data_IF_920718781577
#
_entry.id   IF_920718781577
#
_cell.length_a   1.000
_cell.length_b   1.000
_cell.length_c   1.000
_cell.angle_alpha   90.00
_cell.angle_beta   90.00
_cell.angle_gamma   90.00
#
_symmetry.space_group_name_H-M   'P 1'
#
loop_
_entity.id
_entity.type
_entity.pdbx_description
1 polymer ?
#
# COMPACT_ATOMS: atom_id res chain seq x y z
N UNK A 1 -16.80 -4.87 -24.08
CA UNK A 1 -17.37 -6.14 -23.05
C UNK A 1 -17.79 -5.64 -22.20
N UNK A 2 -19.32 -5.60 -22.01
CA UNK A 2 -19.92 -5.53 -20.68
C UNK A 2 -19.45 -6.06 -19.51
N UNK A 3 -17.98 -5.75 -18.67
CA UNK A 3 -18.22 -5.82 -17.60
C UNK A 3 -18.98 -5.44 -16.35
N UNK A 4 -19.36 -6.47 -15.33
CA UNK A 4 -19.59 -5.65 -14.26
C UNK A 4 -18.52 -6.12 -12.91
N UNK A 5 -17.99 -4.60 -12.30
CA UNK A 5 -17.24 -5.42 -11.27
C UNK A 5 -18.02 -5.45 -10.10
N UNK A 6 -18.08 -6.35 -9.07
CA UNK A 6 -18.59 -6.54 -8.20
C UNK A 6 -17.61 -6.47 -6.81
N UNK A 7 -16.29 -6.76 -6.64
CA UNK A 7 -15.57 -6.40 -5.92
C UNK A 7 -14.47 -5.61 -6.23
N UNK A 8 -13.69 -5.19 -5.20
CA UNK A 8 -12.65 -3.97 -5.50
C UNK A 8 -11.43 -4.47 -4.12
N UNK A 9 -10.12 -5.05 -4.66
CA UNK A 9 -9.38 -5.51 -3.58
C UNK A 9 -8.62 -4.61 -3.42
N UNK A 10 -7.99 -3.97 -2.89
CA UNK A 10 -6.85 -2.55 -2.84
C UNK A 10 -5.93 -3.38 -2.67
N UNK A 11 -5.79 -4.77 -1.88
CA UNK A 11 -4.43 -5.84 -1.17
C UNK A 11 -4.66 -7.11 -1.52
N UNK A 12 -4.60 -7.54 -2.36
CA UNK A 12 -5.09 -8.86 -2.25
C UNK A 12 -3.56 -9.51 -1.62
N UNK A 13 -4.07 -10.15 -0.56
CA UNK A 13 -2.82 -10.97 0.34
C UNK A 13 -2.58 -12.14 -0.59
N UNK A 14 -2.95 -12.57 -0.52
CA UNK A 14 -2.52 -14.35 -1.17
C UNK A 14 -1.61 -13.95 -1.96
N UNK A 15 -1.47 -12.96 -2.56
CA UNK A 15 0.13 -12.43 -3.46
C UNK A 15 1.72 -11.90 -2.29
N UNK A 16 0.88 -11.76 -1.07
CA UNK A 16 1.56 -11.05 -0.44
C UNK A 16 1.30 -9.70 0.11
N UNK A 17 2.46 -9.06 1.13
CA UNK A 17 2.03 -7.64 1.20
C UNK A 17 2.48 -6.73 0.47
N UNK A 18 1.63 -5.64 -0.14
CA UNK A 18 2.26 -5.18 -1.45
C UNK A 18 1.17 -4.09 -2.09
N UNK A 19 1.27 -3.76 -3.17
CA UNK A 19 0.29 -2.76 -3.80
C UNK A 19 -0.07 -4.31 -4.87
N UNK A 20 -0.58 -5.21 -4.49
CA UNK A 20 -1.24 -6.37 -5.35
C UNK A 20 -3.08 -5.54 -5.55
N UNK A 21 -3.23 -5.23 -6.77
CA UNK A 21 -4.40 -4.97 -7.11
C UNK A 21 -5.67 -6.38 -7.21
N UNK A 22 -7.13 -6.66 -7.11
CA UNK A 22 -7.52 -7.23 -7.98
C UNK A 22 -8.86 -6.72 -8.17
N UNK A 23 -9.30 -7.08 -8.61
CA UNK A 23 -11.08 -7.22 -8.76
C UNK A 23 -11.86 -8.15 -9.26
N UNK A 24 -13.11 -8.33 -8.38
CA UNK A 24 -13.98 -9.56 -9.04
C UNK A 24 -15.15 -8.88 -10.25
N UNK A 25 -15.50 -9.97 -11.04
CA UNK A 25 -16.05 -9.30 -11.91
C UNK A 25 -17.20 -10.50 -12.55
N UNK A 26 -18.22 -10.14 -13.58
CA UNK A 26 -18.78 -10.80 -14.28
C UNK A 26 -18.99 -10.26 -15.63
N UNK A 27 -18.71 -10.82 -17.05
CA UNK A 27 -19.00 -10.46 -18.00
C UNK A 27 -20.54 -11.34 -18.90
N UNK A 28 -21.03 -10.37 -19.67
CA UNK A 28 -22.16 -10.62 -20.48
C UNK A 28 -23.57 -11.09 -19.59
N UNK A 29 -23.60 -10.49 -18.71
CA UNK A 29 -24.45 -10.71 -17.68
C UNK A 29 -24.23 -11.67 -16.80
N UNK A 30 -23.81 -12.80 -16.77
CA UNK A 30 -23.79 -14.03 -16.23
C UNK A 30 -23.23 -13.74 -14.93
N UNK A 31 -24.32 -13.55 -13.81
CA UNK A 31 -24.01 -13.23 -12.29
C UNK A 31 -23.27 -14.42 -11.86
N UNK A 32 -23.26 -15.91 -11.97
CA UNK A 32 -23.00 -17.03 -11.82
C UNK A 32 -21.61 -17.11 -12.00
N UNK A 33 -20.99 -16.83 -12.67
CA UNK A 33 -19.51 -16.70 -13.43
C UNK A 33 -18.34 -15.55 -13.04
N UNK A 34 -18.31 -15.45 -11.59
CA UNK A 34 -17.30 -14.45 -11.05
C UNK A 34 -16.04 -14.73 -10.98
N UNK A 35 -15.44 -13.80 -12.07
CA UNK A 35 -14.01 -14.47 -12.70
C UNK A 35 -13.23 -12.59 -11.85
N UNK A 36 -11.79 -12.91 -11.30
CA UNK A 36 -11.23 -12.41 -10.52
C UNK A 36 -9.83 -11.48 -11.55
N UNK A 37 -9.70 -10.36 -11.92
CA UNK A 37 -8.66 -10.25 -12.27
C UNK A 37 -7.95 -9.72 -11.87
N UNK A 38 -6.52 -10.12 -11.00
CA UNK A 38 -4.93 -9.32 -10.29
C UNK A 38 -4.03 -8.77 -11.30
N UNK A 39 -3.57 -7.59 -10.68
CA UNK A 39 -2.76 -6.83 -11.02
C UNK A 39 -1.33 -6.91 -10.30
N UNK A 40 0.08 -6.96 -11.29
CA UNK A 40 1.02 -6.90 -10.66
C UNK A 40 0.89 -5.50 -10.10
N UNK A 41 2.36 -5.31 -8.96
CA UNK A 41 2.79 -3.64 -9.23
C UNK A 41 2.65 -3.57 -9.61
N UNK A 42 2.26 -1.85 -10.02
CA UNK A 42 2.36 -0.93 -10.97
C UNK A 42 1.27 -1.29 -12.38
N UNK A 43 0.60 -2.34 -12.49
CA UNK A 43 0.03 -2.82 -13.12
C UNK A 43 -1.40 -2.43 -13.82
N UNK A 44 -1.91 -1.75 -13.32
CA UNK A 44 -2.99 -0.83 -13.50
C UNK A 44 -2.72 1.13 -13.26
N UNK A 45 -3.42 1.54 -13.99
CA UNK A 45 -3.21 2.79 -14.09
C UNK A 45 -3.68 3.59 -13.13
N UNK A 46 -4.88 3.06 -12.54
CA UNK A 46 -5.34 4.17 -11.18
C UNK A 46 -4.14 3.86 -9.82
N UNK A 47 -3.88 2.44 -9.96
CA UNK A 47 -2.85 2.20 -8.98
C UNK A 47 -2.02 3.89 -8.98
N UNK A 48 -0.81 3.45 -10.10
CA UNK A 48 0.29 4.35 -10.44
C UNK A 48 -0.43 5.56 -10.16
N UNK A 49 -1.63 6.20 -10.55
CA UNK A 49 -2.16 7.90 -10.51
C UNK A 49 -2.34 7.80 -8.95
N UNK A 50 -3.10 6.92 -8.07
CA UNK A 50 -3.32 6.63 -6.89
C UNK A 50 -1.70 7.43 -5.90
N UNK A 51 -1.11 6.13 -6.43
CA UNK A 51 0.31 6.66 -5.38
C UNK A 51 0.94 7.72 -5.53
N UNK A 52 0.80 8.15 -7.16
CA UNK A 52 1.27 9.61 -7.62
C UNK A 52 0.88 10.58 -6.78
N UNK A 53 -0.53 10.30 -6.40
CA UNK A 53 -1.23 11.38 -5.85
C UNK A 53 -2.17 12.59 -6.99
N UNK A 54 -2.12 11.64 -8.06
CA UNK A 54 -2.53 12.53 -9.27
C UNK A 54 -4.38 12.09 -9.38
N UNK A 55 -4.77 10.97 -8.42
CA UNK A 55 -6.14 10.88 -8.13
C UNK A 55 -6.66 11.00 -6.49
N UNK A 56 -5.55 11.67 -6.46
CA UNK A 56 -6.38 11.83 -4.46
C UNK A 56 -7.38 13.10 -4.12
N UNK A 57 -8.25 13.12 -2.99
CA UNK A 57 -8.72 14.20 -3.03
C UNK A 57 -7.80 15.72 -2.71
N UNK A 58 -8.79 16.85 -2.85
CA UNK A 58 -8.18 18.18 -2.64
C UNK A 58 -7.28 18.16 -1.12
N UNK A 59 -8.20 17.30 -0.45
CA UNK A 59 -8.12 17.83 1.53
C UNK A 59 -6.92 16.61 1.82
N UNK A 60 -6.56 15.85 0.68
CA UNK A 60 -5.54 15.13 1.54
C UNK A 60 -4.00 15.74 0.98
N UNK A 61 -3.62 17.10 0.61
CA UNK A 61 -3.04 17.70 -0.08
C UNK A 61 -2.97 18.81 1.70
N UNK A 62 -4.21 19.08 1.68
CA UNK A 62 -4.08 20.03 3.22
C UNK A 62 -4.00 19.32 4.01
N UNK A 63 -3.88 17.68 4.52
CA UNK A 63 -4.62 17.63 5.52
C UNK A 63 -3.88 17.41 6.71
N UNK A 64 -4.57 17.71 7.51
CA UNK A 64 -4.18 18.92 9.34
C UNK A 64 -3.84 17.29 10.03
N UNK A 65 -4.31 16.34 9.70
CA UNK A 65 -4.12 14.94 10.40
C UNK A 65 -2.84 14.37 10.09
N UNK A 66 -2.06 15.28 9.15
CA UNK A 66 -0.63 14.53 8.42
C UNK A 66 0.22 15.06 9.72
N UNK A 67 0.44 14.80 11.18
CA UNK A 67 1.43 15.09 11.89
C UNK A 67 0.98 14.02 12.86
N UNK A 68 2.42 13.87 14.16
CA UNK A 68 2.18 12.84 14.86
C UNK A 68 1.59 13.61 16.31
N UNK A 69 1.09 14.46 15.93
CA UNK A 69 -0.07 15.17 17.58
C UNK A 69 -1.51 14.33 17.03
N UNK A 70 -2.04 13.51 17.44
CA UNK A 70 -3.18 12.47 17.37
C UNK A 70 -4.04 12.53 18.26
N UNK A 71 -5.82 12.92 17.88
CA UNK A 71 -6.52 13.03 19.21
C UNK A 71 -7.02 11.61 19.57
N UNK A 72 -6.76 10.64 18.19
CA UNK A 72 -7.43 9.17 19.23
C UNK A 72 -5.85 8.80 20.31
N UNK A 73 -6.52 7.60 20.49
CA UNK A 73 -5.98 6.56 21.40
C UNK A 73 -4.96 5.71 21.38
N UNK A 74 -4.87 5.45 19.81
CA UNK A 74 -4.24 4.93 19.15
C UNK A 74 -3.99 4.92 17.38
N UNK A 75 -3.05 4.97 17.02
CA UNK A 75 -2.71 5.62 15.45
C UNK A 75 -1.95 4.12 14.83
N UNK A 76 -2.47 3.73 14.07
CA UNK A 76 -2.16 2.47 12.87
C UNK A 76 -1.86 2.60 12.30
N UNK A 77 -0.72 1.67 11.13
CA UNK A 77 -0.06 2.06 10.42
C UNK A 77 0.66 0.78 9.48
N UNK A 78 0.69 0.64 8.49
CA UNK A 78 1.98 -0.29 7.77
C UNK A 78 3.11 0.28 8.39
N UNK A 79 3.99 -0.58 8.67
CA UNK A 79 4.96 -0.51 9.05
C UNK A 79 6.83 -0.41 7.92
N UNK A 80 6.02 0.38 7.47
CA UNK A 80 7.62 0.70 5.80
C UNK A 80 8.64 0.63 6.11
N UNK A 81 9.41 -0.07 5.44
CA UNK A 81 10.78 -0.34 5.47
C UNK A 81 11.59 -0.69 7.20
N UNK A 82 10.60 -1.28 7.69
CA UNK A 82 11.01 -2.36 9.12
C UNK A 82 12.38 -3.31 8.70
N UNK A 83 12.69 -3.66 7.34
CA UNK A 83 13.35 -4.37 6.71
C UNK A 83 15.02 -3.90 6.82
N UNK A 84 14.65 -2.60 6.51
CA UNK A 84 16.04 -1.09 6.70
C UNK A 84 16.09 -0.92 8.48
N UNK A 85 15.10 -0.33 9.35
CA UNK A 85 15.08 -0.10 10.20
C UNK A 85 15.76 -1.22 11.53
N UNK A 86 14.65 -2.32 11.22
CA UNK A 86 14.72 -3.06 12.56
C UNK A 86 15.03 -4.65 11.39
N UNK A 87 16.12 -4.65 11.35
CA UNK A 87 16.75 -6.02 10.11
C UNK A 87 16.32 -7.23 11.14
N UNK A 88 16.86 -7.07 12.47
CA UNK A 88 16.96 -8.18 13.95
C UNK A 88 15.55 -8.86 14.25
N UNK A 89 14.68 -7.93 13.48
CA UNK A 89 13.22 -8.45 13.69
C UNK A 89 12.71 -9.66 12.70
N UNK A 90 12.92 -9.08 11.83
CA UNK A 90 12.96 -10.36 10.44
C UNK A 90 13.82 -11.29 10.52
N UNK A 91 15.58 -11.03 10.73
CA UNK A 91 16.30 -12.68 11.10
C UNK A 91 16.02 -13.32 12.20
N UNK A 92 15.13 -12.78 13.18
CA UNK A 92 14.71 -13.93 14.40
C UNK A 92 14.22 -15.36 14.26
N UNK A 93 13.37 -15.19 12.96
CA UNK A 93 12.66 -15.94 12.64
C UNK A 93 11.30 -15.64 13.91
N UNK A 94 10.62 -14.75 14.58
CA UNK A 94 9.38 -14.76 15.12
C UNK A 94 8.45 -15.14 13.98
N UNK A 95 7.45 -16.29 13.97
CA UNK A 95 6.76 -16.60 13.27
C UNK A 95 5.55 -15.93 13.18
N UNK A 96 5.06 -14.37 14.03
CA UNK A 96 4.26 -13.70 14.45
C UNK A 96 4.91 -12.76 13.30
N UNK A 97 6.14 -12.52 13.06
CA UNK A 97 7.00 -11.25 12.08
C UNK A 97 7.13 -11.85 10.86
N UNK A 98 6.27 -11.09 9.85
CA UNK A 98 6.43 -11.83 8.92
C UNK A 98 6.50 -10.51 7.54
N UNK A 99 7.57 -10.26 7.05
CA UNK A 99 7.30 -8.92 5.81
C UNK A 99 6.16 -9.31 4.80
N UNK A 100 6.40 -10.50 4.48
CA UNK A 100 4.89 -11.54 3.12
C UNK A 100 3.59 -11.03 3.76
N UNK A 101 3.28 -10.97 5.23
CA UNK A 101 1.70 -10.64 5.66
C UNK A 101 1.95 -9.52 6.00
N UNK A 102 2.97 -8.80 6.01
CA UNK A 102 3.04 -7.57 6.64
C UNK A 102 2.99 -7.01 7.90
N UNK A 103 3.18 -6.27 8.66
CA UNK A 103 4.03 -6.02 9.57
C UNK A 103 3.06 -4.48 9.90
N UNK A 104 2.43 -4.25 11.33
CA UNK A 104 1.99 -2.82 11.62
C UNK A 104 3.24 -2.35 12.49
N UNK A 105 2.80 -0.86 12.32
CA UNK A 105 3.18 0.01 13.28
C UNK A 105 2.12 0.63 14.26
N UNK A 106 2.10 0.75 15.36
CA UNK A 106 1.33 1.22 16.34
C UNK A 106 2.37 2.66 17.03
N UNK A 107 1.16 3.35 17.18
CA UNK A 107 1.63 4.70 18.46
C UNK A 107 0.38 4.53 19.04
N UNK A 108 0.69 4.52 20.66
CA UNK A 108 -0.10 5.15 21.92
C UNK A 108 0.38 6.49 21.96
N UNK A 109 -0.93 7.57 21.56
CA UNK A 109 -1.02 8.41 21.71
C UNK A 109 -1.89 9.54 23.09
N UNK A 110 -1.94 8.55 23.82
CA UNK A 110 -2.67 9.14 25.00
C UNK A 110 -2.44 8.49 26.25
N UNK A 111 -2.62 9.38 27.28
CA UNK A 111 -2.96 8.21 28.85
C UNK A 111 -3.65 7.17 29.03
N UNK A 112 -4.64 7.10 28.45
CA UNK A 112 -5.78 6.31 28.16
C UNK A 112 -5.62 4.88 27.31
N UNK A 113 -5.11 5.16 25.91
CA UNK A 113 -4.28 4.39 25.82
C UNK A 113 -3.19 3.40 26.23
N UNK A 114 -2.12 4.36 26.76
CA UNK A 114 -0.96 3.56 27.61
C UNK A 114 -2.06 2.90 28.56
N UNK A 115 -3.08 2.77 29.38
CA UNK A 115 -3.94 2.24 30.27
C UNK A 115 -4.17 1.01 29.47
N UNK A 116 -4.80 1.00 28.29
CA UNK A 116 -5.33 -0.42 27.65
C UNK A 116 -3.84 -1.15 26.72
N UNK A 117 -2.80 -0.46 26.42
CA UNK A 117 -1.37 -1.00 26.07
C UNK A 117 -1.10 -2.65 27.03
N UNK A 118 -0.94 -2.50 28.19
CA UNK A 118 -0.53 -4.18 29.04
C UNK A 118 -2.18 -5.00 28.27
N UNK A 119 -3.73 -4.75 28.21
CA UNK A 119 -4.14 -5.24 27.59
C UNK A 119 -4.29 -5.81 26.43
N UNK A 120 -3.67 -5.26 25.35
CA UNK A 120 -3.23 -5.48 23.77
C UNK A 120 -1.92 -6.59 23.75
N UNK A 121 -1.20 -5.94 24.63
CA UNK A 121 0.17 -7.24 24.91
C UNK A 121 -0.52 -8.32 25.00
N UNK A 122 -1.39 -8.62 25.64
CA UNK A 122 -1.89 -9.98 26.01
C UNK A 122 -2.46 -11.10 24.56
N UNK A 123 -2.95 -10.30 23.70
CA UNK A 123 -3.57 -10.64 22.46
C UNK A 123 -2.41 -10.46 21.49
N UNK A 124 -1.66 -9.83 21.63
CA UNK A 124 -0.68 -8.97 20.06
C UNK A 124 0.96 -9.25 20.23
N UNK A 125 1.81 -9.31 19.50
CA UNK A 125 3.11 -9.39 19.33
C UNK A 125 3.40 -7.83 19.44
N UNK A 126 4.15 -7.87 20.32
CA UNK A 126 4.86 -6.29 20.51
C UNK A 126 6.18 -6.00 21.01
N UNK A 127 7.03 -4.89 19.65
CA UNK A 127 8.02 -4.58 19.93
C UNK A 127 8.03 -3.43 19.79
N UNK A 128 8.70 -2.70 21.22
CA UNK A 128 8.98 -1.16 20.86
C UNK A 128 9.42 -0.65 20.22
N UNK A 129 9.85 0.47 19.52
CA UNK A 129 10.78 0.91 18.78
C UNK A 129 10.63 2.78 18.20
N UNK A 130 11.55 3.55 18.24
CA UNK A 130 11.81 4.94 18.40
C UNK A 130 10.56 5.11 17.13
N UNK A 131 10.23 6.31 17.57
CA UNK A 131 8.99 7.12 16.86
C UNK A 131 9.76 7.37 15.50
N UNK A 132 10.84 7.78 15.13
CA UNK A 132 12.06 8.53 14.42
C UNK A 132 11.93 7.36 13.35
N UNK A 133 12.23 5.96 13.46
CA UNK A 133 12.63 4.70 12.74
C UNK A 133 10.86 4.29 11.85
N UNK A 134 9.65 4.76 12.68
CA UNK A 134 8.60 5.01 11.97
C UNK A 134 8.69 6.10 10.83
N UNK A 135 8.57 7.05 11.37
CA UNK A 135 8.30 8.57 10.61
C UNK A 135 9.24 8.98 9.61
N UNK A 136 10.56 8.25 9.83
CA UNK A 136 11.42 8.34 8.18
C UNK A 136 10.65 7.46 6.84
N UNK A 137 9.95 6.97 7.26
CA UNK A 137 9.46 6.43 6.19
C UNK A 137 7.60 6.18 6.11
N UNK A 138 6.98 6.92 6.88
CA UNK A 138 5.65 7.16 6.97
C UNK A 138 5.32 8.56 7.06
N UNK A 139 5.54 9.13 5.52
CA UNK A 139 5.57 10.90 5.24
C UNK A 139 4.43 11.43 5.64
N UNK A 140 3.62 10.87 5.44
CA UNK A 140 1.97 11.16 6.60
C UNK A 140 1.95 11.64 7.87
N UNK A 141 3.08 10.60 8.75
CA UNK A 141 2.95 11.27 9.63
C UNK A 141 3.48 12.62 10.41
N UNK A 142 3.84 13.38 8.93
CA UNK A 142 5.26 14.28 8.84
C UNK A 142 4.10 15.52 8.46
N UNK A 143 3.86 15.24 7.38
CA UNK A 143 3.47 15.85 6.10
C UNK A 143 2.18 15.27 5.35
N UNK A 144 1.48 16.08 4.89
CA UNK A 144 0.17 15.71 3.83
C UNK A 144 0.52 15.62 2.77
N UNK A 145 0.39 14.88 1.40
CA UNK A 145 0.50 13.91 0.76
C UNK A 145 0.44 14.77 -0.44
N UNK A 146 1.98 15.09 -1.22
CA UNK A 146 1.87 15.15 -2.11
C UNK A 146 0.81 15.23 -3.15
N UNK A 147 0.74 16.50 -4.49
CA UNK A 147 -0.04 16.89 -5.19
C UNK A 147 0.66 16.26 -6.72
N UNK A 148 0.07 14.86 -7.16
CA UNK A 148 0.91 14.63 -8.34
C UNK A 148 0.65 15.50 -9.66
N UNK A 149 2.02 15.76 -10.59
CA UNK A 149 2.24 16.69 -11.26
C UNK A 149 1.10 16.04 -12.58
N UNK A 150 0.92 14.87 -12.75
CA UNK A 150 -0.22 14.42 -13.49
C UNK A 150 -1.83 15.10 -13.50
N UNK A 151 -1.88 15.12 -12.40
CA UNK A 151 -3.48 15.58 -11.70
C UNK A 151 -4.08 16.50 -12.54
N UNK A 152 -4.23 17.37 -13.07
CA UNK A 152 -4.61 18.12 -13.68
C UNK A 152 -4.69 17.69 -15.27
N UNK A 153 -4.04 17.39 -16.23
CA UNK A 153 -3.76 16.37 -17.10
C UNK A 153 -5.20 15.28 -17.18
N UNK A 154 -5.14 14.21 -15.59
CA UNK A 154 -5.15 13.12 -15.77
C UNK A 154 -6.83 12.88 -15.75
N UNK A 155 -6.99 14.30 -14.37
CA UNK A 155 -8.31 14.64 -14.14
C UNK A 155 -9.47 15.48 -15.63
N UNK A 156 -8.55 15.91 -15.93
CA UNK A 156 -8.91 16.30 -17.35
C UNK A 156 -9.31 15.32 -18.87
N UNK A 157 -8.40 14.14 -18.94
CA UNK A 157 -8.94 13.27 -19.77
C UNK A 157 -10.33 12.27 -18.93
N UNK A 158 -9.90 12.02 -17.88
CA UNK A 158 -11.27 11.58 -17.14
C UNK A 158 -12.45 12.27 -17.65
N UNK A 159 -12.74 13.61 -16.76
CA UNK A 159 -14.04 13.94 -17.45
C UNK A 159 -13.87 14.07 -18.92
N UNK A 160 -13.46 14.22 -19.64
CA UNK A 160 -13.31 14.67 -21.29
C UNK A 160 -14.12 13.32 -22.02
N UNK A 161 -13.29 12.25 -21.83
CA UNK A 161 -13.02 11.11 -22.61
C UNK A 161 -12.97 9.60 -21.68
N UNK A 162 -13.18 10.01 -20.27
CA UNK A 162 -13.61 8.69 -19.37
C UNK A 162 -12.20 8.14 -19.07
N UNK A 163 -12.59 6.79 -17.76
CA UNK A 163 -11.32 5.55 -17.60
C UNK A 163 -10.07 5.38 -18.92
N UNK A 164 -11.26 5.31 -19.59
CA UNK A 164 -10.61 4.49 -21.29
C UNK A 164 -9.15 5.39 -21.52
N UNK A 165 -9.53 6.55 -22.10
CA UNK A 165 -8.06 7.38 -22.16
C UNK A 165 -7.14 7.00 -21.42
N UNK A 166 -7.33 6.86 -19.98
CA UNK A 166 -6.49 7.55 -19.05
C UNK A 166 -5.33 5.87 -19.11
N UNK A 167 -6.00 4.88 -19.54
CA UNK A 167 -5.76 3.25 -19.32
C UNK A 167 -5.06 3.19 -20.94
N UNK A 168 -5.53 4.14 -21.83
CA UNK A 168 -4.74 3.83 -23.26
C UNK A 168 -3.04 5.01 -23.24
N UNK A 169 -3.82 6.28 -22.42
CA UNK A 169 -1.82 6.82 -22.28
C UNK A 169 -1.06 6.58 -21.19
N UNK A 170 -2.10 5.66 -20.12
CA UNK A 170 -0.59 4.35 -19.22
C UNK A 170 -0.38 4.02 -20.15
N UNK A 171 -1.16 2.82 -20.99
CA UNK A 171 0.13 1.59 -21.49
C UNK A 171 0.90 2.32 -22.62
N UNK A 172 0.68 3.44 -23.39
CA UNK A 172 1.61 4.04 -24.52
C UNK A 172 2.81 4.14 -23.35
N UNK A 173 2.66 5.03 -21.93
CA UNK A 173 3.51 5.56 -21.47
C UNK A 173 4.72 4.24 -20.85
N UNK A 174 3.93 3.38 -19.70
CA UNK A 174 4.61 2.52 -19.62
C UNK A 174 5.02 0.84 -20.42
N UNK A 175 4.03 0.80 -21.19
CA UNK A 175 4.48 -0.25 -22.32
C UNK A 175 5.07 -1.52 -21.88
N UNK A 176 6.27 -1.25 -22.54
CA UNK A 176 7.03 -2.83 -22.20
C UNK A 176 8.03 -2.94 -21.15
N UNK A 177 7.53 -1.34 -20.48
CA UNK A 177 8.17 -1.95 -18.85
C UNK A 177 7.42 -2.33 -17.48
N UNK A 178 5.92 -2.31 -17.99
CA UNK A 178 4.86 -3.01 -17.49
C UNK A 178 5.51 -4.89 -17.48
N UNK A 179 5.83 -5.34 -18.23
CA UNK A 179 6.31 -6.44 -18.34
C UNK A 179 7.49 -6.63 -17.14
N UNK A 180 8.50 -6.09 -17.33
CA UNK A 180 9.85 -5.80 -17.09
C UNK A 180 9.33 -5.90 -14.82
N UNK A 181 8.82 -4.53 -14.71
CA UNK A 181 7.82 -4.65 -13.26
C UNK A 181 7.60 -5.74 -12.90
N UNK A 182 6.55 -6.23 -13.85
CA UNK A 182 5.50 -7.70 -13.59
C UNK A 182 7.10 -8.65 -13.06
N UNK A 183 8.02 -8.78 -13.78
CA UNK A 183 8.58 -10.14 -13.31
C UNK A 183 9.69 -9.39 -12.66
N UNK A 184 9.97 -8.54 -12.16
CA UNK A 184 10.61 -7.99 -11.03
C UNK A 184 10.34 -8.19 -10.18
N UNK A 185 8.69 -7.85 -10.03
CA UNK A 185 7.68 -7.87 -8.88
C UNK A 185 7.72 -9.49 -8.07
N UNK A 186 7.89 -10.10 -9.66
CA UNK A 186 7.27 -11.95 -9.30
C UNK A 186 8.72 -12.63 -8.40
N UNK A 187 9.80 -11.92 -8.87
CA UNK A 187 11.05 -12.73 -8.19
C UNK A 187 11.21 -11.76 -6.99
N UNK A 188 10.79 -10.41 -6.04
CA UNK A 188 11.02 -10.15 -4.67
C UNK A 188 9.99 -10.46 -4.16
N UNK A 189 9.01 -11.17 -4.40
CA UNK A 189 7.81 -12.53 -4.03
C UNK A 189 8.52 -13.24 -3.52
N UNK A 190 9.23 -13.97 -4.14
CA UNK A 190 9.96 -15.29 -4.27
C UNK A 190 11.31 -15.26 -3.45
N UNK A 191 11.74 -14.18 -2.85
CA UNK A 191 12.64 -14.38 -2.50
C UNK A 191 12.93 -14.65 -0.90
N UNK A 192 13.56 -15.14 -0.15
CA UNK A 192 13.46 -15.31 1.23
C UNK A 192 13.95 -14.14 2.04
N UNK A 193 13.22 -13.81 3.15
CA UNK A 193 13.26 -12.56 4.20
C UNK A 193 14.37 -12.28 4.56
N UNK A 194 15.22 -13.07 4.69
CA UNK A 194 16.78 -13.10 5.22
C UNK A 194 17.55 -12.71 3.91
N UNK A 195 17.50 -12.74 2.94
CA UNK A 195 17.95 -12.26 1.46
C UNK A 195 17.61 -10.84 1.21
N UNK A 196 16.15 -10.47 1.44
CA UNK A 196 15.90 -9.14 1.11
C UNK A 196 16.55 -8.08 2.34
N UNK A 197 16.79 -8.87 3.75
CA UNK A 197 17.37 -7.69 4.22
C UNK A 197 18.95 -7.49 3.92
N UNK A 198 19.54 -8.35 3.08
CA UNK A 198 20.36 -8.19 2.46
C UNK A 198 20.80 -7.04 1.59
N UNK A 199 20.03 -7.62 0.80
CA UNK A 199 20.06 -6.59 -0.63
C UNK A 199 19.37 -5.58 -0.60
N UNK A 200 19.09 -5.09 0.75
CA UNK A 200 18.43 -3.63 1.45
C UNK A 200 19.34 -2.76 2.09
N UNK A 201 20.53 -3.64 2.41
CA UNK A 201 21.45 -3.20 3.44
C UNK A 201 23.06 -2.35 2.08
N UNK A 202 22.82 -3.06 0.72
CA UNK A 202 23.61 -2.85 -0.20
C UNK A 202 23.55 -1.39 -1.37
#
# INVERSE_FOLDING_TARGET
>A
QNIVITDYIFRDKKAGWGSNFCYSYYDNGDKNKIKIKRFPKEGASHEIHYLRGDISRENCFSCEMSNTNRVSDFTFGDYWAIEIEHPEFIVRKDPALSIRKGINCMMVNTEKGMQYLSKLQEKMVMYEVDLASITRHNSNLLKPSKRGKARDAVLENYYMEGYKKIEENYNDTVGKKRTVYAAKNMIKTHIPDKLRVQIYRM
#
